data_IF_912798997251
#
_entry.id   IF_912798997251
#
_cell.length_a   1.000
_cell.length_b   1.000
_cell.length_c   1.000
_cell.angle_alpha   90.00
_cell.angle_beta   90.00
_cell.angle_gamma   90.00
#
_symmetry.space_group_name_H-M   'P 1'
#
loop_
_entity.id
_entity.type
_entity.pdbx_description
1 polymer ?
#
# COMPACT_ATOMS: atom_id res chain seq x y z
N UNK A 1 44.40 24.53 9.94
CA UNK A 1 42.87 24.42 9.84
C UNK A 1 42.37 23.45 8.54
N UNK A 2 42.17 21.94 8.97
CA UNK A 2 42.18 20.95 8.00
C UNK A 2 41.08 21.07 7.57
N UNK A 3 39.94 21.71 6.58
CA UNK A 3 38.71 21.84 5.85
C UNK A 3 38.48 20.17 5.79
N UNK A 4 37.52 19.88 6.56
CA UNK A 4 36.50 18.30 6.36
C UNK A 4 35.75 18.20 5.01
N UNK A 5 36.34 17.63 4.05
CA UNK A 5 35.82 17.54 2.88
C UNK A 5 34.56 17.15 2.71
N UNK A 6 33.24 18.10 1.98
CA UNK A 6 32.02 17.63 2.19
C UNK A 6 31.15 16.31 1.64
N UNK A 7 31.94 15.25 1.42
CA UNK A 7 31.63 14.09 1.13
C UNK A 7 31.46 13.29 1.97
N UNK A 8 31.19 13.11 3.32
CA UNK A 8 30.99 12.62 4.46
C UNK A 8 29.70 13.20 4.25
N UNK A 9 29.20 14.40 4.47
CA UNK A 9 27.66 14.87 5.01
C UNK A 9 26.84 14.09 3.98
N UNK A 10 27.03 13.84 2.67
CA UNK A 10 26.02 13.56 1.53
C UNK A 10 25.90 11.93 1.57
N UNK A 11 26.64 11.02 2.37
CA UNK A 11 26.43 9.93 2.11
C UNK A 11 25.59 9.14 3.72
N UNK A 12 25.64 10.53 4.76
CA UNK A 12 24.53 9.92 5.68
C UNK A 12 23.27 10.42 5.11
N UNK A 13 22.96 11.62 4.90
CA UNK A 13 21.44 12.03 3.88
C UNK A 13 21.27 10.72 3.18
N UNK A 14 21.75 10.37 2.28
CA UNK A 14 21.30 9.14 1.16
C UNK A 14 20.63 8.11 1.72
N UNK A 15 21.73 7.53 2.71
CA UNK A 15 21.15 6.48 3.88
C UNK A 15 20.09 6.80 4.58
N UNK A 16 19.73 7.69 5.19
CA UNK A 16 19.02 7.89 6.33
C UNK A 16 17.32 8.30 5.45
N UNK A 17 17.51 8.73 3.93
CA UNK A 17 16.60 8.49 3.57
C UNK A 17 15.97 7.37 2.72
N UNK A 18 17.23 6.36 2.82
CA UNK A 18 17.32 5.10 2.09
C UNK A 18 16.78 4.20 3.05
N UNK A 19 17.05 4.29 4.04
CA UNK A 19 16.39 3.96 5.41
C UNK A 19 15.05 4.00 5.63
N UNK A 20 14.25 5.47 5.72
CA UNK A 20 13.24 5.62 5.54
C UNK A 20 12.35 4.82 4.64
N UNK A 21 13.11 4.82 3.38
CA UNK A 21 12.55 4.79 2.47
C UNK A 21 11.91 2.89 2.51
N UNK A 22 12.87 2.41 2.98
CA UNK A 22 12.70 0.94 3.23
C UNK A 22 11.92 0.44 4.25
N UNK A 23 12.16 1.82 5.33
CA UNK A 23 11.45 0.96 6.56
C UNK A 23 9.43 1.61 6.11
N UNK A 24 9.26 2.84 5.13
CA UNK A 24 7.89 3.32 4.82
C UNK A 24 7.38 2.10 4.30
N UNK A 25 7.98 1.47 2.98
CA UNK A 25 7.90 0.41 1.68
C UNK A 25 7.46 -0.99 2.80
N UNK A 26 8.60 -1.41 4.08
CA UNK A 26 7.83 -2.54 4.51
C UNK A 26 6.36 -2.49 5.46
N UNK A 27 6.34 -1.49 5.72
CA UNK A 27 5.30 -0.69 6.65
C UNK A 27 4.08 -1.21 5.38
N UNK A 28 3.95 -0.51 4.09
CA UNK A 28 2.78 -0.47 2.93
C UNK A 28 2.85 -1.75 2.80
N UNK A 29 3.94 -2.76 2.66
CA UNK A 29 3.95 -4.18 2.17
C UNK A 29 2.73 -5.26 2.90
N UNK A 30 3.31 -4.49 4.20
CA UNK A 30 2.07 -5.22 5.12
C UNK A 30 0.27 -4.89 5.16
N UNK A 31 0.16 -3.50 4.67
CA UNK A 31 -0.84 -3.18 3.56
C UNK A 31 -1.72 -4.15 2.59
N UNK A 32 -0.31 -4.29 2.19
CA UNK A 32 -0.67 -4.39 0.22
C UNK A 32 -0.75 -6.79 0.66
N UNK A 33 -0.09 -6.97 1.33
CA UNK A 33 -0.28 -8.71 2.13
C UNK A 33 -1.77 -8.37 2.00
N UNK A 34 -2.28 -7.55 3.19
CA UNK A 34 -3.76 -7.78 3.74
C UNK A 34 -4.38 -7.65 2.70
N UNK A 35 -4.86 -6.66 1.51
CA UNK A 35 -6.00 -6.44 0.86
C UNK A 35 -5.63 -7.37 -0.12
N UNK A 36 -4.29 -7.63 -0.91
CA UNK A 36 -4.17 -8.68 -1.28
C UNK A 36 -4.93 -9.94 -1.17
N UNK A 37 -5.03 -11.05 -0.04
CA UNK A 37 -5.79 -11.56 0.39
C UNK A 37 -7.11 -11.30 0.55
N UNK A 38 -7.27 -10.48 0.56
CA UNK A 38 -8.94 -10.22 1.11
C UNK A 38 -9.79 -9.21 -0.01
N UNK A 39 -9.28 -8.81 -1.26
CA UNK A 39 -9.75 -8.23 -2.18
C UNK A 39 -10.28 -9.69 -2.96
N UNK A 40 -9.93 -10.77 -3.29
CA UNK A 40 -10.18 -11.72 -3.86
C UNK A 40 -10.55 -11.53 -5.77
N UNK A 41 -11.45 -11.58 -6.03
CA UNK A 41 -11.83 -11.41 -7.67
C UNK A 41 -11.77 -9.92 -8.09
N UNK A 42 -11.86 -8.81 -7.09
CA UNK A 42 -12.06 -7.76 -7.48
C UNK A 42 -10.65 -6.96 -7.83
N UNK A 43 -9.73 -7.74 -7.92
CA UNK A 43 -8.07 -7.24 -8.07
C UNK A 43 -7.82 -6.05 -9.40
N UNK A 44 -8.64 -6.75 -10.38
CA UNK A 44 -9.13 -5.99 -11.45
C UNK A 44 -9.10 -4.66 -11.32
N UNK A 45 -10.50 -4.44 -10.66
CA UNK A 45 -10.95 -3.46 -10.63
C UNK A 45 -10.38 -2.39 -9.48
N UNK A 46 -9.78 -2.49 -8.91
CA UNK A 46 -8.87 -1.76 -7.44
C UNK A 46 -7.94 -1.38 -8.25
N UNK A 47 -7.07 -2.59 -9.08
CA UNK A 47 -5.97 -1.51 -10.18
C UNK A 47 -6.55 -0.64 -11.40
N UNK A 48 -7.69 -0.60 -11.52
CA UNK A 48 -8.28 0.23 -12.31
C UNK A 48 -8.63 1.32 -12.05
N UNK A 49 -8.90 1.41 -10.18
CA UNK A 49 -9.10 2.71 -9.45
C UNK A 49 -7.55 3.27 -9.36
N UNK A 50 -6.60 2.75 -9.05
CA UNK A 50 -5.41 3.00 -8.82
C UNK A 50 -4.47 3.83 -10.11
N UNK A 51 -4.04 4.69 -9.69
CA UNK A 51 -3.51 6.13 -11.22
C UNK A 51 -2.24 5.42 -11.52
N UNK A 52 -1.94 5.13 -12.67
CA UNK A 52 -0.64 4.49 -13.15
C UNK A 52 -0.78 2.76 -13.15
N UNK A 53 -1.96 2.19 -13.24
CA UNK A 53 -1.71 0.72 -13.18
C UNK A 53 -3.03 1.33 -14.62
N UNK A 54 -2.20 0.62 -15.68
CA UNK A 54 -2.59 0.89 -17.42
C UNK A 54 -3.69 -0.75 -17.18
N UNK A 55 -4.25 -0.53 -18.10
CA UNK A 55 -5.33 -1.88 -18.87
C UNK A 55 -4.05 -2.84 -19.04
N UNK A 56 -3.23 -2.58 -19.80
CA UNK A 56 -2.01 -3.55 -20.08
C UNK A 56 -1.41 -4.11 -18.72
N UNK A 57 -0.97 -3.08 -18.14
CA UNK A 57 -0.06 -3.89 -16.78
C UNK A 57 -1.37 -4.90 -15.98
N UNK A 58 -2.73 -5.29 -16.00
CA UNK A 58 -3.35 -5.86 -15.05
C UNK A 58 -3.32 -6.94 -16.12
N UNK A 59 -3.76 -6.46 -17.57
CA UNK A 59 -3.59 -8.09 -18.71
C UNK A 59 -2.84 -8.69 -18.55
N UNK A 60 -1.15 -8.17 -18.63
CA UNK A 60 0.28 -8.95 -17.79
C UNK A 60 0.43 -9.33 -16.39
N UNK A 61 -0.42 -8.59 -15.63
CA UNK A 61 -0.01 -9.69 -13.94
C UNK A 61 -1.36 -10.88 -14.57
N UNK A 62 -2.59 -10.42 -15.05
CA UNK A 62 -3.44 -11.85 -15.33
C UNK A 62 -2.86 -13.03 -16.18
N UNK A 63 -1.92 -12.73 -16.86
CA UNK A 63 -1.21 -13.69 -17.68
C UNK A 63 -0.09 -14.29 -16.89
N UNK A 64 0.65 -13.18 -16.20
CA UNK A 64 1.91 -13.91 -15.41
C UNK A 64 1.53 -14.60 -14.67
N UNK A 65 0.91 -14.21 -13.34
CA UNK A 65 0.29 -14.96 -12.19
C UNK A 65 -1.18 -15.84 -11.96
N UNK A 66 -1.27 -16.80 -11.35
CA UNK A 66 -2.29 -17.62 -11.36
C UNK A 66 -3.24 -17.04 -10.24
N UNK A 67 -2.54 -17.26 -8.94
CA UNK A 67 -3.38 -17.29 -7.32
C UNK A 67 -4.02 -15.44 -8.19
N UNK A 68 -5.30 -15.22 -7.18
CA UNK A 68 -6.13 -13.70 -7.40
C UNK A 68 -4.96 -12.87 -6.19
N UNK A 69 -4.81 -14.05 -5.24
CA UNK A 69 -3.72 -13.06 -4.49
C UNK A 69 -2.84 -12.49 -4.74
N UNK A 70 -1.43 -13.60 -5.23
CA UNK A 70 -0.65 -12.86 -5.94
C UNK A 70 -0.89 -11.90 -6.97
N UNK A 71 -1.97 -12.31 -8.08
CA UNK A 71 -2.34 -10.73 -9.08
C UNK A 71 -2.95 -9.28 -7.95
N UNK A 72 -3.12 -9.36 -6.82
CA UNK A 72 -3.63 -8.59 -6.21
C UNK A 72 -2.34 -7.70 -5.81
N UNK A 73 -1.71 -8.61 -5.54
CA UNK A 73 -0.03 -8.04 -4.46
C UNK A 73 0.62 -7.10 -5.43
N UNK A 74 0.72 -8.23 -6.80
CA UNK A 74 1.41 -7.62 -8.09
C UNK A 74 0.97 -6.05 -8.47
N UNK A 75 -0.47 -6.18 -8.34
CA UNK A 75 -1.16 -4.38 -8.90
C UNK A 75 -0.77 -3.57 -7.70
N UNK A 76 -0.81 -3.73 -6.37
CA UNK A 76 -0.31 -3.41 -5.88
C UNK A 76 0.87 -2.45 -5.11
N UNK A 77 1.75 -3.48 -6.13
CA UNK A 77 3.52 -3.11 -5.69
C UNK A 77 4.02 -2.23 -7.14
N UNK A 78 3.08 -2.76 -7.80
CA UNK A 78 3.35 -1.76 -9.65
C UNK A 78 2.88 -0.97 -9.33
N UNK A 79 1.59 -0.56 -8.54
CA UNK A 79 1.27 1.10 -8.22
C UNK A 79 2.45 1.68 -7.14
N UNK A 80 3.00 1.21 -6.32
CA UNK A 80 3.47 2.15 -5.75
C UNK A 80 4.71 2.12 -6.32
N UNK A 81 5.80 1.63 -6.97
CA UNK A 81 6.60 1.81 -7.79
C UNK A 81 6.15 2.60 -8.58
N UNK A 82 5.55 2.95 -9.71
CA UNK A 82 4.87 3.70 -10.30
C UNK A 82 4.87 5.33 -9.66
N UNK A 83 4.18 5.12 -8.73
CA UNK A 83 4.06 6.73 -8.00
C UNK A 83 5.31 7.11 -6.69
N UNK A 84 5.98 6.06 -6.38
CA UNK A 84 6.52 6.51 -4.70
C UNK A 84 5.82 6.16 -3.78
N UNK A 85 6.59 6.93 -3.02
CA UNK A 85 6.45 6.75 -1.36
C UNK A 85 4.91 8.15 -0.87
N UNK A 86 5.40 9.10 -1.97
CA UNK A 86 4.94 10.15 -1.70
C UNK A 86 3.31 10.26 -2.23
N UNK A 87 3.08 9.20 -3.67
CA UNK A 87 2.26 9.36 -4.67
C UNK A 87 1.25 7.80 -3.95
N UNK A 88 2.25 6.86 -3.45
CA UNK A 88 1.14 5.72 -3.33
C UNK A 88 1.04 5.74 -1.52
N UNK A 89 0.13 6.33 -1.20
CA UNK A 89 0.19 6.55 0.45
C UNK A 89 -1.40 5.43 0.65
N UNK A 90 -1.78 5.34 2.23
CA UNK A 90 -2.63 4.27 2.35
C UNK A 90 -3.99 5.25 2.32
N UNK A 91 -3.95 6.62 1.98
CA UNK A 91 -5.19 7.29 2.16
C UNK A 91 -5.90 7.06 0.30
N UNK A 92 -5.18 7.06 -0.24
CA UNK A 92 -5.40 6.75 -1.90
C UNK A 92 -6.01 5.52 -1.79
N UNK A 93 -4.95 4.50 -1.60
CA UNK A 93 -5.58 3.01 -1.68
C UNK A 93 -7.03 2.44 -0.81
N UNK A 94 -6.93 3.36 0.72
CA UNK A 94 -8.19 3.47 0.75
C UNK A 94 -9.51 4.10 -0.16
N UNK A 95 -9.53 5.22 -0.65
CA UNK A 95 -10.11 5.71 -1.41
C UNK A 95 -10.64 5.04 -2.39
N UNK A 96 -9.31 4.21 -3.37
CA UNK A 96 -9.74 3.42 -4.49
C UNK A 96 -10.50 1.75 -3.93
N UNK A 97 -10.45 1.31 -2.60
CA UNK A 97 -11.18 0.31 -2.16
C UNK A 97 -12.46 1.15 -1.88
N UNK A 98 -12.86 2.16 -1.09
CA UNK A 98 -14.14 2.63 -1.19
C UNK A 98 -14.94 2.53 -2.63
N UNK A 99 -14.63 3.14 -3.52
CA UNK A 99 -14.71 3.05 -4.47
C UNK A 99 -14.82 2.12 -5.91
N UNK A 100 -14.48 0.83 -4.98
CA UNK A 100 -15.30 -0.48 -6.23
C UNK A 100 -15.43 -1.38 -4.60
N UNK A 101 -16.62 -0.87 -3.46
CA UNK A 101 -17.72 -1.17 -2.42
C UNK A 101 -16.70 -2.35 -1.56
N UNK A 102 -15.40 -1.97 -1.40
CA UNK A 102 -14.66 -2.67 -0.44
C UNK A 102 -14.35 -1.73 0.30
N UNK A 103 -15.69 -1.15 1.85
CA UNK A 103 -15.26 -0.42 2.69
C UNK A 103 -15.38 -1.28 3.67
N UNK A 104 -15.38 -2.46 3.71
CA UNK A 104 -15.03 -3.51 4.85
C UNK A 104 -13.44 -3.74 4.67
N UNK A 105 -13.11 -3.87 3.93
CA UNK A 105 -11.19 -3.72 4.03
C UNK A 105 -10.49 -2.45 4.08
N UNK A 106 -11.44 -1.62 3.56
CA UNK A 106 -10.87 -0.45 3.84
C UNK A 106 -10.96 0.22 5.09
N UNK A 107 -12.03 -0.28 6.04
CA UNK A 107 -11.79 0.27 7.52
C UNK A 107 -10.91 -0.21 7.99
N UNK A 108 -10.71 -1.90 8.06
CA UNK A 108 -9.85 -2.51 8.90
C UNK A 108 -8.69 -2.30 8.20
N UNK A 109 -8.06 -1.54 7.34
CA UNK A 109 -6.50 -1.09 6.93
C UNK A 109 -7.14 0.48 8.13
N UNK A 110 -7.63 1.18 8.36
CA UNK A 110 -7.55 2.17 9.39
C UNK A 110 -7.71 1.64 10.63
N UNK A 111 -8.25 0.74 11.30
CA UNK A 111 -7.97 0.29 12.64
C UNK A 111 -6.66 -0.43 12.42
N UNK A 112 -6.06 -1.13 11.43
CA UNK A 112 -4.80 -1.79 11.78
C UNK A 112 -3.71 -0.45 12.13
N UNK A 113 -3.97 0.64 11.76
CA UNK A 113 -2.89 1.67 12.03
C UNK A 113 -3.28 2.35 13.73
N UNK A 114 -4.65 2.13 14.19
CA UNK A 114 -4.90 2.28 15.72
C UNK A 114 -4.99 1.41 16.68
N UNK A 115 -3.87 0.89 16.75
CA UNK A 115 -4.06 -0.05 17.36
C UNK A 115 -3.77 0.69 18.97
N UNK A 116 -4.35 1.84 19.21
CA UNK A 116 -5.03 2.44 20.35
C UNK A 116 -5.56 1.75 21.48
N UNK A 117 -5.63 0.80 22.47
CA UNK A 117 -6.48 0.18 22.95
C UNK A 117 -7.74 0.90 23.47
N UNK A 118 -7.58 2.28 22.94
CA UNK A 118 -9.06 2.92 23.27
C UNK A 118 -10.22 3.38 22.97
N UNK A 119 -10.73 2.24 21.73
CA UNK A 119 -11.94 2.27 21.23
C UNK A 119 -11.98 0.63 20.91
N UNK A 120 -13.46 0.56 21.98
CA UNK A 120 -14.50 -0.93 22.12
C UNK A 120 -13.91 -1.61 20.87
N UNK A 121 -14.00 -3.03 20.65
CA UNK A 121 -14.34 -4.10 19.98
C UNK A 121 -15.66 -3.83 19.75
N UNK A 122 -15.43 -4.53 17.93
CA UNK A 122 -16.99 -4.41 17.26
C UNK A 122 -18.02 -5.81 18.20
N UNK A 123 -18.71 -5.16 18.89
CA UNK A 123 -20.24 -5.36 19.35
C UNK A 123 -21.34 -4.12 19.30
N UNK A 124 -20.59 -3.13 19.05
CA UNK A 124 -21.80 -2.03 19.25
C UNK A 124 -22.61 -1.52 18.09
N UNK A 125 -22.44 -2.71 16.60
CA UNK A 125 -23.14 -2.28 15.81
C UNK A 125 -24.26 -3.27 15.57
N UNK A 126 -24.77 -3.82 16.35
CA UNK A 126 -25.81 -4.35 16.47
C UNK A 126 -26.90 -3.99 17.52
N UNK A 127 -27.80 -2.69 17.47
CA UNK A 127 -29.05 -2.25 17.89
C UNK A 127 -29.17 -1.21 17.58
N UNK A 128 -30.11 -0.58 16.31
CA UNK A 128 -31.49 0.35 15.85
C UNK A 128 -31.61 0.43 15.03
#
# INVERSE_FOLDING_TARGET
>A
MQIIPMQLYTVGKRMAEAINYKEAKEEMEKHFQFVAKEIGRDWKKLGRKLKRITKTIIENIDDEFQSTEEKAYQVLMKWYQANGQAGATKEVLIKALQAIDKTSIAEELVYRDHCDPSYGTRQDFAYI
#
